data_IF_360082241629
#
_entry.id   IF_360082241629
#
_cell.length_a   1.000
_cell.length_b   1.000
_cell.length_c   1.000
_cell.angle_alpha   90.00
_cell.angle_beta   90.00
_cell.angle_gamma   90.00
#
_symmetry.space_group_name_H-M   'P 1'
#
loop_
_entity.id
_entity.type
_entity.pdbx_description
1 polymer ?
#
# COMPACT_ATOMS: atom_id res chain seq x y z
N UNK A 1 5.04 76.98 -8.28
CA UNK A 1 4.35 78.27 -7.88
C UNK A 1 3.54 78.65 -9.40
N UNK A 2 1.94 78.99 -9.13
CA UNK A 2 1.39 79.18 -8.18
C UNK A 2 0.16 78.44 -8.88
N UNK A 3 -1.28 78.09 -7.46
CA UNK A 3 -2.50 78.31 -7.46
C UNK A 3 -2.93 79.35 -8.05
N UNK A 4 -4.32 79.68 -7.75
CA UNK A 4 -5.25 79.65 -6.60
C UNK A 4 -6.61 78.94 -6.78
N UNK A 5 -7.27 78.32 -5.53
CA UNK A 5 -8.20 78.46 -5.43
C UNK A 5 -9.49 79.20 -5.60
N UNK A 6 -10.82 78.09 -5.32
CA UNK A 6 -12.21 79.35 -4.95
C UNK A 6 -13.40 77.81 -4.84
N UNK A 7 -13.96 77.53 -3.32
CA UNK A 7 -14.65 78.05 -3.12
C UNK A 7 -16.04 77.85 -3.06
N UNK A 8 -16.75 77.49 -1.99
CA UNK A 8 -18.23 76.58 -2.17
C UNK A 8 -18.68 76.12 -0.85
N UNK A 9 -19.13 76.64 -0.06
CA UNK A 9 -19.95 75.81 1.07
C UNK A 9 -21.22 75.59 0.54
N UNK A 10 -21.90 75.13 1.56
CA UNK A 10 -23.28 74.35 1.14
C UNK A 10 -24.78 74.79 1.25
N UNK A 11 -25.80 73.47 1.21
CA UNK A 11 -26.90 73.89 2.18
C UNK A 11 -26.79 72.46 2.69
N UNK A 12 -27.09 73.07 3.73
CA UNK A 12 -28.40 71.69 4.80
C UNK A 12 -29.04 71.15 4.37
N UNK A 13 -29.58 70.24 4.67
CA UNK A 13 -30.46 69.76 4.70
C UNK A 13 -30.61 68.31 5.27
N UNK A 14 -31.53 68.10 6.80
CA UNK A 14 -31.76 67.16 7.41
C UNK A 14 -33.00 66.15 7.14
N UNK A 15 -32.40 64.76 6.96
CA UNK A 15 -33.30 63.88 7.20
C UNK A 15 -33.08 62.26 8.24
N UNK A 16 -33.33 62.64 9.45
CA UNK A 16 -32.96 61.52 10.12
C UNK A 16 -33.95 60.68 10.05
N UNK A 17 -33.28 59.29 9.26
CA UNK A 17 -33.31 57.88 9.10
C UNK A 17 -33.64 57.91 10.32
N UNK A 18 -34.36 56.94 11.37
CA UNK A 18 -34.34 55.60 12.47
C UNK A 18 -33.82 54.49 12.02
N UNK A 19 -32.54 53.98 12.34
CA UNK A 19 -32.84 52.61 11.83
C UNK A 19 -33.75 51.56 12.73
N UNK A 20 -34.64 50.78 11.63
CA UNK A 20 -35.66 49.86 11.95
C UNK A 20 -34.57 48.82 12.68
N UNK A 21 -35.58 48.67 14.26
CA UNK A 21 -35.22 47.83 14.69
C UNK A 21 -35.55 46.27 14.15
N UNK A 22 -34.83 45.66 13.44
CA UNK A 22 -35.24 44.07 13.45
C UNK A 22 -34.21 43.52 12.85
N UNK A 23 -33.63 42.80 14.17
CA UNK A 23 -32.59 41.98 14.98
C UNK A 23 -32.93 41.77 15.90
N UNK A 24 -33.79 41.17 16.32
CA UNK A 24 -33.76 40.25 17.94
C UNK A 24 -34.44 38.49 16.89
N UNK A 25 -35.04 38.79 15.88
CA UNK A 25 -35.61 37.21 16.11
C UNK A 25 -35.46 36.46 15.23
N UNK A 26 -34.20 36.77 14.39
CA UNK A 26 -33.28 36.08 13.35
C UNK A 26 -31.95 35.50 14.23
N UNK A 27 -31.74 36.06 15.17
CA UNK A 27 -30.75 35.62 16.11
C UNK A 27 -30.94 34.77 16.93
N UNK A 28 -32.23 34.40 17.47
CA UNK A 28 -32.97 33.26 18.30
C UNK A 28 -33.59 32.40 17.62
N UNK A 29 -33.60 32.45 16.34
CA UNK A 29 -33.85 31.09 15.52
C UNK A 29 -33.48 30.50 15.44
N UNK A 30 -31.95 31.36 14.99
CA UNK A 30 -30.26 30.73 14.42
C UNK A 30 -30.02 30.25 15.66
N UNK A 31 -29.74 30.40 17.14
CA UNK A 31 -29.41 29.80 18.14
C UNK A 31 -30.25 28.40 18.95
N UNK A 32 -31.78 28.33 18.50
CA UNK A 32 -32.86 27.42 18.66
C UNK A 32 -32.68 26.33 17.68
N UNK A 33 -32.01 26.75 16.36
CA UNK A 33 -32.47 25.42 15.38
C UNK A 33 -30.69 24.79 15.50
N UNK A 34 -29.32 25.68 16.21
CA UNK A 34 -28.27 25.12 16.56
C UNK A 34 -28.51 24.11 17.86
N UNK A 35 -29.16 24.81 18.72
CA UNK A 35 -29.53 23.90 19.92
C UNK A 35 -30.31 22.39 19.59
N UNK A 36 -30.83 22.41 18.82
CA UNK A 36 -31.55 21.49 18.19
C UNK A 36 -30.71 20.62 17.52
N UNK A 37 -29.61 21.11 16.33
CA UNK A 37 -29.01 20.50 15.97
C UNK A 37 -28.01 19.60 16.77
N UNK A 38 -27.59 20.19 17.70
CA UNK A 38 -26.50 19.37 19.03
C UNK A 38 -27.22 18.18 19.50
N UNK A 39 -28.75 18.67 20.68
CA UNK A 39 -28.74 17.88 20.69
C UNK A 39 -29.43 16.43 19.54
N UNK A 40 -29.42 16.52 18.33
CA UNK A 40 -29.99 15.14 17.66
C UNK A 40 -28.59 14.60 17.24
N UNK A 41 -27.14 14.97 17.41
CA UNK A 41 -26.26 14.88 17.32
C UNK A 41 -25.66 13.98 18.50
N UNK A 42 -25.77 15.01 19.63
CA UNK A 42 -25.41 13.75 20.90
C UNK A 42 -26.47 12.64 21.05
N UNK A 43 -27.48 12.82 20.69
CA UNK A 43 -28.67 11.62 20.22
C UNK A 43 -28.00 10.28 19.25
N UNK A 44 -27.69 10.77 18.37
CA UNK A 44 -26.91 10.14 17.57
C UNK A 44 -25.81 9.52 17.83
N UNK A 45 -24.83 10.56 18.61
CA UNK A 45 -23.45 9.69 18.88
C UNK A 45 -23.85 8.51 20.08
N UNK A 46 -24.97 8.42 21.20
CA UNK A 46 -25.32 7.67 22.35
C UNK A 46 -25.40 7.02 21.39
N UNK A 47 -26.81 6.75 20.37
CA UNK A 47 -27.17 5.61 19.58
C UNK A 47 -26.46 4.59 18.59
N UNK A 48 -25.14 5.31 18.30
CA UNK A 48 -24.16 4.69 17.48
C UNK A 48 -23.52 3.80 18.68
N UNK A 49 -22.85 4.41 19.62
CA UNK A 49 -22.40 4.17 20.87
C UNK A 49 -22.79 2.68 21.29
N UNK A 50 -24.15 2.85 21.46
CA UNK A 50 -25.23 1.62 22.30
C UNK A 50 -25.82 0.69 20.88
N UNK A 51 -25.32 0.59 19.70
CA UNK A 51 -25.62 0.15 18.44
C UNK A 51 -24.17 -1.03 18.14
N UNK A 52 -23.27 -0.20 19.16
CA UNK A 52 -21.73 -0.78 17.95
C UNK A 52 -21.53 -2.04 17.97
N UNK A 53 -21.92 -2.94 18.82
CA UNK A 53 -22.04 -4.54 19.33
C UNK A 53 -23.11 -5.09 18.16
N UNK A 54 -24.17 -4.55 18.28
CA UNK A 54 -25.30 -4.97 17.02
C UNK A 54 -24.56 -4.71 15.59
N UNK A 55 -23.60 -3.38 15.44
CA UNK A 55 -23.21 -3.50 13.80
C UNK A 55 -22.03 -4.40 13.44
N UNK A 56 -21.20 -4.88 15.06
CA UNK A 56 -19.77 -5.76 14.25
C UNK A 56 -20.41 -7.31 14.52
N UNK A 57 -21.58 -7.61 14.96
CA UNK A 57 -22.04 -8.60 14.95
C UNK A 57 -22.94 -9.14 13.40
N UNK A 58 -23.67 -8.11 13.07
CA UNK A 58 -23.81 -7.81 11.73
C UNK A 58 -23.06 -7.90 10.77
N UNK A 59 -22.02 -7.10 11.06
CA UNK A 59 -20.81 -7.18 9.51
C UNK A 59 -20.64 -8.66 9.76
N UNK A 60 -20.29 -9.57 10.87
CA UNK A 60 -19.54 -10.57 10.72
C UNK A 60 -20.57 -11.37 10.16
N UNK A 61 -21.67 -11.59 10.55
CA UNK A 61 -22.61 -12.46 9.53
C UNK A 61 -23.05 -12.17 8.14
N UNK A 62 -22.52 -10.95 7.81
CA UNK A 62 -22.44 -10.45 6.53
C UNK A 62 -21.33 -10.73 5.20
N UNK A 63 -20.21 -10.84 6.00
CA UNK A 63 -19.17 -11.44 5.66
C UNK A 63 -18.76 -12.83 5.70
N UNK A 64 -19.70 -13.45 6.68
CA UNK A 64 -19.80 -15.10 6.34
C UNK A 64 -20.48 -15.07 5.02
N UNK A 65 -22.12 -14.33 5.02
CA UNK A 65 -23.12 -14.80 4.04
C UNK A 65 -22.00 -14.39 2.49
N UNK A 66 -21.64 -13.26 2.34
CA UNK A 66 -21.39 -12.63 1.00
C UNK A 66 -20.04 -13.21 0.37
N UNK A 67 -19.28 -13.41 1.51
CA UNK A 67 -17.98 -13.69 1.09
C UNK A 67 -17.19 -15.13 0.98
N UNK A 68 -16.74 -15.79 0.13
CA UNK A 68 -16.77 -17.02 0.19
C UNK A 68 -15.80 -17.24 0.39
N UNK A 69 -14.42 -16.68 -0.12
CA UNK A 69 -13.15 -17.16 0.75
C UNK A 69 -12.81 -16.77 1.57
N UNK A 70 -13.69 -15.92 2.59
CA UNK A 70 -13.89 -15.55 3.75
C UNK A 70 -13.74 -16.54 4.86
N UNK A 71 -15.30 -17.73 4.53
CA UNK A 71 -15.69 -19.03 4.74
C UNK A 71 -13.99 -20.01 4.59
N UNK A 72 -13.59 -20.15 3.32
CA UNK A 72 -12.32 -21.17 3.63
C UNK A 72 -11.15 -20.89 4.11
N UNK A 73 -11.14 -19.46 4.89
CA UNK A 73 -9.95 -19.35 5.65
C UNK A 73 -10.09 -20.05 6.67
N UNK A 74 -8.65 -20.45 7.80
CA UNK A 74 -8.70 -21.11 8.53
C UNK A 74 -9.20 -20.35 9.63
N UNK A 75 -9.86 -20.76 10.96
CA UNK A 75 -10.40 -20.33 11.64
C UNK A 75 -9.71 -19.56 12.87
N UNK A 76 -8.74 -19.73 13.04
CA UNK A 76 -7.90 -18.49 13.42
C UNK A 76 -7.85 -17.13 13.16
N UNK A 77 -7.60 -17.42 11.54
CA UNK A 77 -7.68 -15.72 10.50
C UNK A 77 -9.25 -15.32 10.74
N UNK A 78 -10.05 -15.65 10.89
CA UNK A 78 -11.23 -15.62 10.96
C UNK A 78 -11.51 -14.87 12.08
N UNK A 79 -11.20 -15.53 13.24
CA UNK A 79 -11.35 -14.71 14.29
C UNK A 79 -10.39 -13.40 14.22
N UNK A 80 -8.80 -13.40 13.86
CA UNK A 80 -8.45 -11.97 13.47
C UNK A 80 -8.68 -10.82 12.97
N UNK A 81 -9.67 -11.36 11.51
CA UNK A 81 -10.74 -10.44 11.12
C UNK A 81 -11.51 -9.64 11.77
N UNK A 82 -12.32 -10.90 12.55
CA UNK A 82 -13.44 -10.75 13.19
C UNK A 82 -12.92 -9.08 14.32
N UNK A 83 -11.83 -9.56 14.86
CA UNK A 83 -11.19 -8.49 15.47
C UNK A 83 -10.92 -7.48 15.26
N UNK A 84 -10.57 -7.01 14.04
CA UNK A 84 -9.90 -5.81 12.94
C UNK A 84 -11.26 -5.40 12.87
N UNK A 85 -12.31 -6.42 12.27
CA UNK A 85 -13.55 -5.19 12.32
C UNK A 85 -14.16 -4.80 13.28
N UNK A 86 -14.34 -4.91 14.35
CA UNK A 86 -14.70 -4.95 15.80
C UNK A 86 -13.73 -3.93 15.97
N UNK A 87 -12.20 -3.71 15.80
CA UNK A 87 -11.75 -2.68 16.50
C UNK A 87 -11.62 -1.20 15.57
N UNK A 88 -11.83 -1.80 14.02
CA UNK A 88 -12.84 -0.37 12.92
C UNK A 88 -13.92 0.42 13.55
N UNK A 89 -14.80 -0.65 13.74
CA UNK A 89 -16.10 -0.25 14.44
C UNK A 89 -16.38 0.89 15.71
N UNK A 90 -15.44 0.24 16.47
CA UNK A 90 -14.56 0.78 17.97
C UNK A 90 -14.40 2.01 17.86
N UNK A 91 -13.19 1.94 16.89
CA UNK A 91 -12.71 3.07 16.15
C UNK A 91 -13.28 4.63 15.75
N UNK A 92 -14.53 3.96 14.92
CA UNK A 92 -14.94 5.04 14.18
C UNK A 92 -15.82 5.91 15.49
N UNK A 93 -16.73 4.69 16.06
CA UNK A 93 -17.40 5.36 17.06
C UNK A 93 -16.86 6.27 18.14
N UNK A 94 -15.45 6.10 18.51
CA UNK A 94 -14.46 6.88 19.32
C UNK A 94 -14.07 8.43 18.54
N UNK A 95 -14.09 7.99 17.43
CA UNK A 95 -13.74 9.29 16.46
C UNK A 95 -15.04 10.45 16.27
N UNK A 96 -16.54 9.37 15.95
CA UNK A 96 -17.53 9.63 15.91
C UNK A 96 -17.68 10.67 17.01
N UNK A 97 -17.63 10.59 18.02
CA UNK A 97 -17.92 11.00 19.89
C UNK A 97 -17.15 12.44 19.58
N UNK A 98 -15.97 12.87 19.19
CA UNK A 98 -15.03 13.81 18.99
C UNK A 98 -14.32 14.29 17.47
N UNK A 99 -15.51 14.51 16.76
CA UNK A 99 -14.75 14.35 15.11
C UNK A 99 -13.77 15.73 14.52
N UNK A 100 -13.55 16.74 15.89
CA UNK A 100 -12.53 17.92 15.62
C UNK A 100 -11.24 17.02 15.32
N UNK A 101 -10.92 16.09 15.93
CA UNK A 101 -9.49 15.84 16.05
C UNK A 101 -10.09 14.84 14.39
N UNK A 102 -8.42 14.50 13.58
CA UNK A 102 -8.37 13.52 12.51
C UNK A 102 -8.59 12.38 13.00
N UNK A 103 -8.99 11.38 11.70
CA UNK A 103 -9.18 10.26 12.09
C UNK A 103 -7.40 9.42 13.06
N UNK A 104 -7.50 9.86 13.64
CA UNK A 104 -6.42 8.93 14.26
C UNK A 104 -6.35 7.73 14.88
N UNK A 105 -5.40 6.76 14.72
CA UNK A 105 -5.80 5.26 15.14
C UNK A 105 -6.01 4.40 14.12
N UNK A 106 -6.47 4.65 12.80
CA UNK A 106 -6.73 3.95 11.70
C UNK A 106 -6.04 3.03 11.21
N UNK A 107 -4.75 3.72 11.50
CA UNK A 107 -3.44 2.63 11.37
C UNK A 107 -3.50 1.94 11.75
N UNK A 108 -3.70 1.89 13.59
CA UNK A 108 -3.84 0.90 14.44
C UNK A 108 -4.56 -0.12 14.55
N UNK A 109 -6.04 -0.33 13.58
CA UNK A 109 -6.54 -0.86 13.41
C UNK A 109 -6.29 -2.09 12.81
N UNK A 110 -5.30 -1.90 11.58
CA UNK A 110 -4.55 -3.15 11.14
C UNK A 110 -3.04 -3.27 11.99
N UNK A 111 -2.88 -2.43 12.97
CA UNK A 111 -1.43 -2.76 13.60
C UNK A 111 -1.52 -4.29 14.77
N UNK A 112 -3.26 -4.30 15.10
CA UNK A 112 -3.81 -5.52 16.22
C UNK A 112 -3.45 -6.57 15.46
N UNK A 113 -3.62 -6.33 13.93
CA UNK A 113 -3.15 -7.50 13.22
C UNK A 113 -1.54 -8.10 13.22
N UNK A 114 -1.61 -10.04 13.42
CA UNK A 114 -0.11 -10.44 13.64
C UNK A 114 0.53 -9.78 11.94
N UNK A 115 1.15 -9.58 11.84
CA UNK A 115 1.94 -9.81 10.30
C UNK A 115 1.88 -10.77 8.95
N UNK A 116 1.44 -11.53 9.59
CA UNK A 116 1.19 -13.15 9.10
C UNK A 116 -0.18 -12.90 8.42
N UNK A 117 -1.19 -12.12 8.96
CA UNK A 117 -2.54 -11.84 8.32
C UNK A 117 -2.51 -11.41 7.33
N UNK A 118 -1.25 -10.15 6.57
CA UNK A 118 -1.38 -9.29 5.62
C UNK A 118 -0.02 -10.51 4.40
N UNK A 119 0.04 -11.86 5.10
CA UNK A 119 0.74 -13.07 3.88
C UNK A 119 -0.65 -13.66 3.81
N UNK A 120 -1.77 -14.00 4.52
CA UNK A 120 -2.98 -14.78 4.41
C UNK A 120 -4.03 -14.11 3.18
N UNK A 121 -4.14 -12.77 3.89
CA UNK A 121 -5.24 -12.10 3.02
C UNK A 121 -4.33 -10.92 2.57
N UNK A 122 -4.87 -10.42 1.28
CA UNK A 122 -4.48 -10.24 -0.41
C UNK A 122 -5.36 -8.68 0.43
N UNK A 123 -4.43 -7.26 -0.31
CA UNK A 123 -5.24 -6.04 -0.01
C UNK A 123 -6.29 -6.25 -1.15
N UNK A 124 -7.04 -6.72 -2.03
CA UNK A 124 -7.88 -7.15 -2.33
C UNK A 124 -8.93 -7.77 -1.57
N UNK A 125 -8.84 -8.81 -1.17
CA UNK A 125 -9.91 -9.67 0.24
C UNK A 125 -9.63 -8.08 1.24
N UNK A 126 -8.82 -7.72 1.77
CA UNK A 126 -8.96 -6.33 3.21
C UNK A 126 -9.93 -5.63 2.48
N UNK A 127 -9.68 -4.84 1.02
CA UNK A 127 -10.51 -3.81 0.55
C UNK A 127 -12.35 -4.49 0.56
N UNK A 128 -12.68 -5.79 0.21
CA UNK A 128 -13.46 -6.23 0.18
C UNK A 128 -14.40 -6.57 1.75
N UNK A 129 -13.46 -6.78 3.00
CA UNK A 129 -13.37 -6.66 3.98
C UNK A 129 -14.14 -5.09 4.58
N UNK A 130 -13.72 -3.97 4.36
CA UNK A 130 -13.61 -2.87 4.87
C UNK A 130 -15.31 -2.22 3.51
N UNK A 131 -15.72 -2.94 2.34
CA UNK A 131 -16.44 -2.85 2.29
C UNK A 131 -18.10 -3.21 2.28
N UNK A 132 -17.93 -4.32 3.06
CA UNK A 132 -18.94 -4.86 3.49
C UNK A 132 -19.19 -4.63 5.12
N UNK A 133 -17.83 -3.84 6.06
CA UNK A 133 -18.06 -3.62 7.25
C UNK A 133 -19.03 -2.08 7.01
N UNK A 134 -18.16 -1.52 5.74
CA UNK A 134 -19.07 -0.01 5.84
C UNK A 134 -20.28 0.14 5.48
N UNK A 135 -21.07 -1.18 4.40
CA UNK A 135 -22.19 -1.83 3.58
C UNK A 135 -23.34 -1.62 4.72
N UNK A 136 -22.86 -2.25 5.78
CA UNK A 136 -23.60 -2.80 6.93
C UNK A 136 -24.11 -1.52 7.85
N UNK A 137 -22.63 -0.56 8.35
CA UNK A 137 -22.87 0.84 9.06
C UNK A 137 -23.70 1.31 8.49
N UNK A 138 -23.76 1.90 6.79
CA UNK A 138 -24.90 2.92 5.68
C UNK A 138 -25.67 2.25 6.01
N UNK A 139 -26.33 0.87 5.83
CA UNK A 139 -27.74 -0.12 6.03
C UNK A 139 -28.32 0.44 7.23
N UNK A 140 -27.62 0.86 8.35
CA UNK A 140 -28.23 0.91 9.96
C UNK A 140 -28.31 2.28 10.01
N UNK A 141 -27.64 3.15 9.54
CA UNK A 141 -27.76 4.70 9.67
C UNK A 141 -28.57 5.02 9.84
N UNK A 142 -29.66 4.91 9.11
CA UNK A 142 -31.30 5.26 9.64
C UNK A 142 -31.66 5.05 10.75
N UNK A 143 -30.96 3.82 11.31
CA UNK A 143 -32.21 3.49 12.77
C UNK A 143 -31.10 4.07 13.77
N UNK A 144 -29.71 4.36 13.34
CA UNK A 144 -28.82 4.78 14.76
C UNK A 144 -28.87 6.51 14.29
N UNK A 145 -29.00 7.23 13.46
CA UNK A 145 -29.57 8.56 13.63
C UNK A 145 -30.55 9.03 14.57
N UNK A 146 -30.23 9.95 14.93
CA UNK A 146 -31.61 10.72 15.42
C UNK A 146 -32.58 11.43 14.31
N UNK A 147 -33.78 11.67 14.21
CA UNK A 147 -34.38 12.48 13.42
C UNK A 147 -33.86 13.63 13.11
N UNK A 148 -33.28 13.98 11.80
CA UNK A 148 -32.74 15.10 11.48
C UNK A 148 -31.16 15.18 10.88
N UNK A 149 -30.06 14.12 11.99
CA UNK A 149 -28.88 13.79 12.09
C UNK A 149 -28.92 13.26 10.74
N UNK A 150 -29.55 12.26 10.26
CA UNK A 150 -29.22 11.10 9.22
C UNK A 150 -28.14 11.33 8.04
N UNK A 151 -28.16 12.98 7.64
CA UNK A 151 -27.15 13.31 7.31
C UNK A 151 -26.05 13.24 7.54
N UNK A 152 -25.61 13.75 8.38
CA UNK A 152 -23.97 13.91 9.34
C UNK A 152 -23.64 12.71 9.82
N UNK A 153 -24.46 12.19 9.96
CA UNK A 153 -23.56 10.23 10.03
C UNK A 153 -23.62 9.85 9.14
N UNK A 154 -24.00 9.72 8.05
CA UNK A 154 -23.92 9.43 6.38
C UNK A 154 -22.73 9.75 6.01
N UNK A 155 -22.44 11.24 6.36
CA UNK A 155 -20.97 12.03 5.79
C UNK A 155 -19.97 11.08 6.72
N UNK A 156 -20.57 11.37 8.19
CA UNK A 156 -19.25 11.03 9.24
C UNK A 156 -18.77 9.45 8.55
N UNK A 157 -19.65 8.60 8.48
CA UNK A 157 -19.34 7.32 7.89
C UNK A 157 -18.80 7.12 6.54
N UNK A 158 -18.77 7.69 5.49
CA UNK A 158 -17.85 8.26 4.31
C UNK A 158 -16.61 8.40 4.52
N UNK A 159 -17.00 9.46 5.26
CA UNK A 159 -15.37 10.36 5.33
C UNK A 159 -14.31 9.13 6.06
N UNK A 160 -15.27 8.44 7.57
CA UNK A 160 -14.48 7.54 7.93
C UNK A 160 -13.91 6.36 7.09
N UNK A 161 -14.91 5.78 6.24
CA UNK A 161 -14.50 4.55 5.53
C UNK A 161 -13.36 5.09 4.37
N UNK A 162 -13.56 5.94 4.15
CA UNK A 162 -12.34 6.57 3.40
C UNK A 162 -10.74 6.36 4.07
N UNK A 163 -10.69 6.98 5.05
CA UNK A 163 -9.51 7.31 6.09
C UNK A 163 -9.18 5.09 5.81
N UNK A 164 -9.95 4.48 6.68
CA UNK A 164 -10.03 3.27 6.67
C UNK A 164 -9.49 2.63 5.30
N UNK A 165 -9.83 2.47 4.00
CA UNK A 165 -9.18 2.42 3.07
C UNK A 165 -7.72 2.90 2.47
N UNK A 166 -7.17 4.05 2.63
CA UNK A 166 -6.06 4.29 2.56
C UNK A 166 -5.18 3.64 3.99
N UNK A 167 -5.55 4.08 5.02
CA UNK A 167 -4.71 3.74 5.62
C UNK A 167 -4.21 1.56 5.94
N UNK A 168 -5.28 1.02 5.26
CA UNK A 168 -5.05 -0.77 4.48
C UNK A 168 -4.33 -0.50 3.63
N UNK A 169 -4.28 0.53 2.50
CA UNK A 169 -3.52 0.32 1.42
C UNK A 169 -2.00 1.25 2.04
N UNK A 170 -1.59 1.88 2.77
CA UNK A 170 -0.34 2.03 3.50
C UNK A 170 0.13 1.31 4.24
N UNK A 171 -0.57 -0.24 4.84
CA UNK A 171 -0.24 -0.88 5.33
C UNK A 171 0.38 -2.05 4.42
N UNK A 172 -0.52 -2.09 3.41
CA UNK A 172 0.25 -3.52 2.83
C UNK A 172 1.26 -2.51 1.74
N UNK A 173 1.62 -1.29 1.24
CA UNK A 173 2.22 -0.80 0.54
C UNK A 173 3.53 -1.01 1.07
N UNK A 174 3.79 -0.56 2.77
CA UNK A 174 4.63 -0.79 3.72
C UNK A 174 4.81 -2.29 3.46
N UNK A 175 4.20 -3.42 3.92
CA UNK A 175 4.22 -4.50 4.06
C UNK A 175 5.23 -5.65 2.67
N UNK A 176 4.86 -4.68 1.38
CA UNK A 176 5.60 -5.29 -0.19
C UNK A 176 6.77 -4.57 -0.09
N UNK A 177 7.04 -3.44 0.24
CA UNK A 177 8.14 -2.49 0.05
C UNK A 177 9.28 -3.53 0.96
N UNK A 178 9.11 -3.52 2.09
CA UNK A 178 9.69 -4.56 3.45
C UNK A 178 10.14 -5.67 2.78
N UNK A 179 9.05 -6.36 2.31
CA UNK A 179 9.12 -7.82 1.63
C UNK A 179 10.08 -8.02 0.36
N UNK A 180 9.80 -6.94 -0.43
CA UNK A 180 10.58 -6.81 -1.56
C UNK A 180 12.11 -6.27 -1.62
N UNK A 181 12.33 -5.11 -0.46
CA UNK A 181 13.74 -4.91 0.18
C UNK A 181 14.33 -6.17 0.53
N UNK A 182 13.73 -7.27 1.59
CA UNK A 182 14.61 -8.16 2.04
C UNK A 182 14.58 -9.33 0.83
N UNK A 183 13.78 -9.66 0.25
CA UNK A 183 13.87 -10.47 -1.11
C UNK A 183 15.34 -9.84 -1.69
N UNK A 184 15.31 -8.78 -2.64
CA UNK A 184 16.56 -8.29 -2.84
C UNK A 184 18.29 -8.49 -2.10
N UNK A 185 17.75 -8.04 -1.06
CA UNK A 185 19.06 -8.48 0.05
C UNK A 185 19.20 -9.94 0.11
N UNK A 186 18.11 -10.54 -0.04
CA UNK A 186 18.55 -12.37 0.16
C UNK A 186 18.88 -12.73 -1.31
N UNK A 187 18.61 -12.35 -2.16
CA UNK A 187 18.69 -12.24 -4.03
C UNK A 187 20.47 -11.88 -3.77
N UNK A 188 20.84 -10.74 -3.54
CA UNK A 188 21.97 -10.45 -3.86
C UNK A 188 23.13 -11.61 -3.12
N UNK A 189 23.05 -12.09 -2.20
CA UNK A 189 23.77 -12.74 -1.07
C UNK A 189 23.34 -13.76 -1.81
N UNK A 190 22.70 -14.96 -2.31
CA UNK A 190 22.76 -15.50 -3.44
C UNK A 190 23.54 -15.50 -4.44
N UNK A 191 23.53 -14.69 -5.05
CA UNK A 191 23.83 -14.25 -6.38
C UNK A 191 25.45 -14.12 -5.70
N UNK A 192 25.99 -13.60 -4.89
CA UNK A 192 27.35 -13.51 -4.15
C UNK A 192 27.84 -14.27 -3.96
N UNK A 193 27.41 -15.86 -3.06
CA UNK A 193 27.42 -17.49 -2.82
C UNK A 193 27.77 -17.83 -3.90
N UNK A 194 26.77 -18.10 -5.31
CA UNK A 194 27.16 -18.57 -6.59
C UNK A 194 28.48 -18.00 -6.47
N UNK A 195 28.49 -16.85 -6.82
CA UNK A 195 29.65 -16.35 -7.63
C UNK A 195 30.84 -16.97 -7.33
N UNK A 196 31.44 -16.84 -5.67
CA UNK A 196 32.26 -17.43 -5.21
C UNK A 196 32.30 -18.41 -4.99
N UNK A 197 31.78 -19.78 -5.48
CA UNK A 197 31.54 -21.15 -5.38
C UNK A 197 30.84 -21.94 -4.08
N UNK A 198 30.69 -20.81 -3.01
CA UNK A 198 30.17 -21.07 -1.91
C UNK A 198 28.76 -21.79 -1.93
N UNK A 199 28.70 -23.30 -2.28
CA UNK A 199 27.21 -23.98 -2.58
C UNK A 199 27.73 -24.95 -1.42
N UNK A 200 26.86 -24.44 -0.34
CA UNK A 200 26.07 -25.44 0.60
C UNK A 200 24.82 -25.82 0.54
N UNK A 201 24.14 -26.39 2.05
CA UNK A 201 23.05 -26.47 2.26
C UNK A 201 22.09 -24.94 2.84
N UNK A 202 22.85 -24.29 3.26
CA UNK A 202 21.80 -23.09 3.53
C UNK A 202 22.03 -22.48 2.38
N UNK A 203 22.94 -22.11 0.92
CA UNK A 203 22.29 -22.14 0.10
C UNK A 203 21.12 -22.40 -0.55
N UNK A 204 21.25 -23.70 -0.40
CA UNK A 204 19.67 -24.45 -1.50
C UNK A 204 18.76 -23.58 -0.61
N UNK A 205 18.71 -24.02 0.58
CA UNK A 205 17.62 -23.31 1.30
C UNK A 205 17.10 -21.75 1.19
N UNK A 206 17.89 -20.79 0.80
CA UNK A 206 17.93 -19.73 0.41
C UNK A 206 17.37 -19.44 -1.00
N UNK A 207 18.03 -19.65 -1.78
CA UNK A 207 17.20 -20.36 -2.95
C UNK A 207 16.15 -20.50 -3.60
N UNK A 208 15.35 -22.07 -2.23
CA UNK A 208 14.45 -22.12 -2.24
C UNK A 208 12.95 -21.33 -1.08
N UNK A 209 13.55 -20.04 -0.37
CA UNK A 209 13.26 -19.63 -0.44
C UNK A 209 12.78 -18.09 -1.23
N UNK A 210 13.20 -18.19 -1.78
CA UNK A 210 13.24 -17.08 -3.38
C UNK A 210 12.39 -17.91 -4.08
N UNK A 211 12.31 -18.91 -3.80
CA UNK A 211 10.88 -19.45 -4.96
C UNK A 211 11.40 -20.17 -6.27
N UNK A 212 12.99 -20.40 -6.28
CA UNK A 212 13.62 -20.83 -7.22
C UNK A 212 13.16 -22.52 -7.29
N UNK A 213 12.78 -22.88 -8.76
CA UNK A 213 12.18 -24.09 -8.75
C UNK A 213 13.33 -25.05 -9.06
N UNK A 214 14.83 -24.63 -9.73
CA UNK A 214 15.41 -25.84 -9.96
C UNK A 214 15.02 -26.48 -11.02
N UNK A 215 14.28 -26.16 -11.80
CA UNK A 215 13.83 -27.34 -13.24
C UNK A 215 14.70 -26.48 -14.47
N UNK A 216 14.73 -27.84 -15.46
CA UNK A 216 15.39 -27.38 -16.59
C UNK A 216 16.79 -26.83 -16.02
N UNK A 217 17.34 -26.04 -17.65
CA UNK A 217 19.10 -25.62 -17.39
C UNK A 217 18.62 -24.12 -16.75
N UNK A 218 19.94 -23.86 -16.52
CA UNK A 218 20.31 -22.46 -16.00
C UNK A 218 21.49 -21.77 -16.86
N UNK A 219 21.24 -20.33 -17.17
CA UNK A 219 22.21 -19.47 -17.93
C UNK A 219 22.11 -18.30 -17.25
N UNK A 220 23.70 -18.61 -16.70
CA UNK A 220 24.42 -17.27 -15.78
C UNK A 220 25.02 -16.08 -16.85
N UNK A 221 24.49 -14.98 -16.83
CA UNK A 221 25.02 -13.90 -17.82
C UNK A 221 25.75 -12.54 -16.52
N UNK A 222 26.45 -12.13 -17.07
CA UNK A 222 27.39 -11.23 -16.79
C UNK A 222 27.55 -10.22 -17.90
N UNK A 223 27.54 -9.17 -17.15
CA UNK A 223 28.10 -7.92 -17.98
C UNK A 223 28.25 -6.85 -17.02
N UNK A 224 28.70 -5.55 -17.50
CA UNK A 224 28.98 -4.08 -16.67
C UNK A 224 27.34 -3.65 -16.18
N UNK A 225 27.31 -3.06 -15.00
CA UNK A 225 26.45 -2.39 -14.70
C UNK A 225 25.84 -1.61 -15.16
N UNK A 226 24.90 -1.10 -15.37
CA UNK A 226 24.40 0.69 -15.33
C UNK A 226 25.18 1.18 -14.72
N UNK A 227 25.43 2.41 -14.76
CA UNK A 227 26.25 3.60 -13.84
C UNK A 227 24.41 4.07 -12.88
N UNK A 228 24.73 3.99 -11.75
CA UNK A 228 23.80 3.79 -10.51
C UNK A 228 22.47 3.39 -11.07
N UNK A 229 22.48 1.87 -10.85
CA UNK A 229 21.28 1.06 -10.95
C UNK A 229 20.98 1.58 -8.84
N UNK A 230 20.13 2.63 -9.17
CA UNK A 230 18.83 3.09 -8.24
C UNK A 230 18.25 2.13 -8.00
N UNK A 231 17.15 1.66 -6.78
CA UNK A 231 16.45 1.09 -6.44
C UNK A 231 15.09 0.66 -7.31
N UNK A 232 14.95 1.39 -8.07
CA UNK A 232 14.11 1.68 -9.09
C UNK A 232 14.59 0.83 -10.54
N UNK A 233 15.65 1.10 -10.90
CA UNK A 233 16.09 0.17 -11.85
C UNK A 233 16.57 -0.99 -11.68
N UNK A 234 17.17 -1.87 -10.39
CA UNK A 234 16.89 -2.66 -9.93
C UNK A 234 15.70 -3.64 -9.86
N UNK A 235 14.78 -2.97 -9.74
CA UNK A 235 13.17 -3.75 -8.93
C UNK A 235 13.01 -3.76 -10.72
N UNK A 236 12.77 -2.78 -11.83
CA UNK A 236 12.42 -3.22 -13.00
C UNK A 236 13.59 -4.33 -13.76
N UNK A 237 14.48 -4.20 -13.44
CA UNK A 237 15.77 -5.20 -13.89
C UNK A 237 14.34 -6.92 -13.63
N UNK A 238 14.79 -6.73 -11.87
CA UNK A 238 14.09 -7.93 -11.00
C UNK A 238 12.88 -8.52 -12.28
N UNK A 239 11.65 -7.48 -12.39
CA UNK A 239 10.58 -7.83 -13.14
C UNK A 239 10.72 -8.28 -14.12
N UNK A 240 11.44 -7.52 -15.16
CA UNK A 240 11.86 -8.34 -16.51
C UNK A 240 12.50 -9.38 -16.79
N UNK A 241 13.36 -9.95 -15.38
CA UNK A 241 13.99 -11.23 -15.54
C UNK A 241 12.81 -12.35 -15.50
N UNK A 242 11.97 -11.81 -14.19
CA UNK A 242 11.29 -12.79 -13.51
C UNK A 242 10.22 -13.05 -14.97
N UNK A 243 9.53 -11.57 -15.96
CA UNK A 243 9.16 -12.11 -16.72
C UNK A 243 9.79 -12.96 -18.24
N UNK A 244 10.92 -12.93 -18.02
CA UNK A 244 11.67 -13.79 -19.70
C UNK A 244 11.95 -15.59 -18.61
N UNK A 245 11.77 -15.66 -17.72
CA UNK A 245 12.06 -16.89 -17.71
C UNK A 245 11.77 -17.14 -16.24
N UNK A 246 11.01 -18.87 -15.84
CA UNK A 246 10.59 -19.41 -14.45
C UNK A 246 10.89 -18.91 -13.89
N UNK A 247 12.58 -19.06 -13.78
CA UNK A 247 13.08 -18.80 -12.31
C UNK A 247 14.30 -17.60 -12.77
N UNK A 248 14.83 -16.78 -11.39
CA UNK A 248 15.62 -15.73 -12.06
C UNK A 248 15.87 -15.04 -10.77
N UNK A 249 17.15 -14.59 -10.56
CA UNK A 249 18.06 -14.09 -9.79
C UNK A 249 18.92 -13.15 -10.47
N UNK A 250 19.08 -11.91 -9.41
CA UNK A 250 19.64 -10.54 -9.94
C UNK A 250 20.19 -10.40 -9.05
N UNK A 251 21.87 -9.93 -9.14
CA UNK A 251 22.87 -9.72 -8.53
C UNK A 251 24.07 -8.71 -8.86
N UNK A 252 24.58 -7.68 -8.14
CA UNK A 252 25.97 -7.20 -8.67
C UNK A 252 26.92 -8.20 -7.32
N UNK A 253 27.94 -8.07 -8.02
CA UNK A 253 29.29 -8.69 -7.63
C UNK A 253 30.33 -7.37 -8.30
N UNK A 254 30.67 -6.92 -7.20
CA UNK A 254 31.99 -5.60 -7.76
C UNK A 254 30.76 -4.38 -8.46
N UNK A 255 31.43 -4.52 -9.36
CA UNK A 255 31.08 -3.38 -10.69
C UNK A 255 30.06 -4.33 -11.92
N UNK A 256 29.83 -5.55 -11.34
CA UNK A 256 29.35 -6.44 -12.80
C UNK A 256 28.02 -6.85 -12.02
N UNK A 257 27.33 -6.71 -13.74
CA UNK A 257 25.80 -7.13 -13.26
C UNK A 257 26.02 -9.11 -13.37
N UNK A 258 25.01 -9.80 -12.75
CA UNK A 258 25.20 -11.04 -12.15
C UNK A 258 23.77 -11.03 -12.77
N UNK A 259 23.14 -11.59 -13.67
CA UNK A 259 22.06 -12.55 -13.67
C UNK A 259 21.63 -14.01 -14.23
N UNK A 260 20.87 -14.62 -13.13
CA UNK A 260 20.75 -16.29 -13.67
C UNK A 260 19.03 -16.74 -14.11
N UNK A 261 19.04 -16.99 -15.06
CA UNK A 261 17.69 -17.01 -15.60
C UNK A 261 17.50 -19.03 -16.13
N UNK A 262 16.59 -19.02 -15.18
CA UNK A 262 16.52 -20.75 -15.27
C UNK A 262 15.09 -21.08 -15.62
N UNK A 263 14.65 -22.54 -16.09
CA UNK A 263 13.49 -23.33 -16.71
C UNK A 263 13.53 -24.34 -17.77
N UNK A 264 12.45 -24.76 -18.33
CA UNK A 264 12.42 -25.56 -18.97
C UNK A 264 12.31 -24.83 -20.51
N UNK A 265 12.13 -23.49 -20.87
CA UNK A 265 11.74 -22.15 -21.35
C UNK A 265 12.42 -21.80 -22.50
N UNK A 266 12.47 -21.07 -23.63
CA UNK A 266 13.56 -20.55 -24.06
C UNK A 266 14.60 -19.56 -23.48
N UNK A 267 15.27 -20.12 -22.93
CA UNK A 267 16.35 -19.22 -22.07
C UNK A 267 17.28 -18.21 -22.83
N UNK A 268 17.83 -18.68 -24.16
CA UNK A 268 18.21 -18.12 -25.36
C UNK A 268 17.70 -16.61 -25.70
N UNK A 269 16.27 -17.17 -26.03
CA UNK A 269 15.44 -15.72 -25.75
C UNK A 269 15.35 -14.93 -24.51
N UNK A 270 15.18 -15.63 -23.40
CA UNK A 270 15.14 -14.62 -22.33
C UNK A 270 16.11 -13.86 -22.25
N UNK A 271 17.66 -14.42 -22.16
CA UNK A 271 19.02 -13.23 -22.73
C UNK A 271 18.89 -12.34 -23.41
N UNK A 272 18.28 -12.94 -24.77
CA UNK A 272 18.33 -11.46 -25.76
C UNK A 272 17.61 -10.15 -25.14
N UNK A 273 16.46 -10.83 -24.59
CA UNK A 273 15.57 -10.13 -24.06
C UNK A 273 16.13 -9.40 -23.02
N UNK A 274 16.73 -9.51 -21.95
CA UNK A 274 17.95 -8.89 -21.24
C UNK A 274 18.73 -8.28 -21.45
N UNK A 275 19.53 -8.36 -22.61
CA UNK A 275 20.74 -7.61 -22.84
C UNK A 275 20.68 -6.01 -23.29
N UNK A 276 19.62 -5.55 -23.30
CA UNK A 276 19.49 -4.02 -23.12
C UNK A 276 19.49 -3.37 -21.32
N UNK A 277 19.47 -4.59 -20.51
CA UNK A 277 19.54 -3.88 -18.90
C UNK A 277 20.75 -3.88 -18.68
N UNK A 278 21.62 -4.33 -19.40
CA UNK A 278 22.89 -4.35 -18.92
C UNK A 278 23.79 -3.19 -19.27
N UNK A 279 24.77 -2.64 -19.15
CA UNK A 279 25.43 -1.37 -19.19
C UNK A 279 26.50 -1.43 -20.47
N UNK A 280 27.05 -0.34 -21.12
CA UNK A 280 27.68 -0.48 -22.24
C UNK A 280 29.36 -1.45 -21.60
N UNK A 281 29.71 -1.95 -22.63
CA UNK A 281 30.14 -3.22 -23.18
C UNK A 281 29.99 -4.53 -23.20
N UNK A 282 30.96 -5.55 -23.02
CA UNK A 282 30.75 -6.96 -23.57
C UNK A 282 29.77 -7.18 -22.57
N UNK A 283 28.57 -8.16 -22.73
CA UNK A 283 28.08 -9.30 -22.28
C UNK A 283 28.51 -10.83 -22.29
N UNK A 284 28.32 -11.49 -21.31
CA UNK A 284 28.70 -12.69 -21.61
C UNK A 284 27.96 -13.53 -20.90
N UNK A 285 27.58 -14.88 -21.84
CA UNK A 285 26.59 -15.65 -20.93
C UNK A 285 27.67 -17.34 -21.11
N UNK A 286 27.51 -17.76 -19.43
CA UNK A 286 28.75 -18.62 -19.53
C UNK A 286 27.87 -19.99 -19.63
N UNK A 287 28.45 -21.08 -19.62
CA UNK A 287 28.02 -22.72 -19.93
C UNK A 287 26.72 -23.01 -19.01
N UNK A 288 25.62 -23.61 -19.96
CA UNK A 288 24.32 -24.18 -19.30
C UNK A 288 25.00 -25.21 -18.13
N UNK A 289 23.55 -24.51 -16.94
CA UNK A 289 24.24 -25.41 -15.69
C UNK A 289 22.90 -26.21 -15.42
N UNK A 290 22.65 -26.82 -14.89
CA UNK A 290 22.11 -28.13 -14.56
C UNK A 290 21.76 -27.76 -12.76
N UNK A 291 22.46 -27.55 -12.30
CA UNK A 291 22.67 -27.12 -11.18
C UNK A 291 23.37 -26.21 -10.35
N UNK A 292 23.09 -25.67 -8.93
CA UNK A 292 23.85 -24.73 -8.57
C UNK A 292 25.40 -24.70 -8.54
N UNK A 293 25.80 -26.04 -8.24
CA UNK A 293 27.31 -25.64 -8.80
C UNK A 293 27.64 -26.02 -10.11
N UNK A 294 26.68 -26.19 -10.99
CA UNK A 294 27.10 -25.93 -12.21
C UNK A 294 26.87 -24.66 -12.29
N UNK A 295 26.09 -23.61 -11.91
CA UNK A 295 25.83 -22.17 -11.63
C UNK A 295 26.79 -21.19 -11.23
N UNK A 296 27.66 -22.05 -10.29
CA UNK A 296 29.32 -21.50 -9.46
C UNK A 296 30.32 -21.10 -10.88
N UNK A 297 29.85 -22.58 -11.69
CA UNK A 297 31.62 -22.81 -12.62
C UNK A 297 30.74 -22.21 -13.92
N UNK A 298 29.81 -21.88 -14.41
CA UNK A 298 28.75 -20.87 -15.01
C UNK A 298 29.39 -19.52 -14.92
N UNK A 299 29.25 -19.24 -13.63
CA UNK A 299 29.81 -17.83 -13.24
C UNK A 299 31.04 -17.11 -13.19
N UNK A 300 31.71 -18.08 -12.84
CA UNK A 300 33.23 -18.13 -12.94
C UNK A 300 33.60 -18.14 -14.42
N UNK A 301 32.84 -19.08 -15.33
CA UNK A 301 33.86 -19.07 -16.79
C UNK A 301 33.01 -17.83 -17.44
N UNK A 302 31.99 -16.89 -17.16
CA UNK A 302 31.40 -15.98 -17.74
C UNK A 302 32.17 -15.14 -17.44
N UNK A 303 32.47 -14.42 -15.86
CA UNK A 303 33.79 -13.56 -15.34
C UNK A 303 34.89 -13.46 -16.15
N UNK A 304 35.57 -15.05 -16.22
CA UNK A 304 36.83 -15.05 -17.08
C UNK A 304 36.33 -14.41 -18.43
N UNK A 305 35.77 -15.03 -18.71
CA UNK A 305 35.01 -14.38 -20.30
C UNK A 305 35.12 -12.90 -20.71
N UNK A 306 34.49 -12.47 -19.54
CA UNK A 306 34.00 -10.99 -19.79
C UNK A 306 35.21 -10.17 -19.17
N UNK A 307 36.32 -10.67 -18.55
CA UNK A 307 37.51 -10.16 -18.01
C UNK A 307 38.36 -10.41 -19.67
N UNK A 308 38.37 -11.34 -20.62
CA UNK A 308 39.08 -10.76 -21.68
C UNK A 308 38.45 -10.30 -22.57
N UNK A 309 37.25 -10.35 -22.81
CA UNK A 309 36.67 -9.92 -23.89
C UNK A 309 36.95 -8.19 -23.60
N UNK A 310 37.23 -7.08 -22.01
CA UNK A 310 37.15 -6.32 -22.27
C UNK A 310 39.00 -5.82 -22.29
N UNK A 311 39.76 -6.81 -22.12
CA UNK A 311 41.20 -6.81 -22.47
C UNK A 311 41.27 -6.66 -24.20
N UNK A 312 40.34 -7.09 -25.12
CA UNK A 312 40.48 -7.08 -26.62
C UNK A 312 39.77 -5.79 -27.15
N UNK A 313 39.15 -4.91 -26.66
CA UNK A 313 38.48 -4.16 -26.38
C UNK A 313 39.10 -2.39 -26.36
N UNK A 314 40.46 -2.84 -25.65
CA UNK A 314 41.46 -2.15 -25.49
C UNK A 314 42.35 -1.82 -26.81
#
# INVERSE_FOLDING_TARGET
MPGPSHGGRPPTGAGAARPTDAAPAARTRTTASQATGDAANAETQRRVKEGSGLLAAAAMRRLDEDLEWYRALPAEDRSWVGLVAQAGITAFVTWFMDPTRPPHGVGDIFATAPPELTRSISLQHTLQLVRVVVDVVEANSDRLAAPGDERSLREAVLRYSREVAFSAAEVYARAAEVRGAWDARLEALVVDAIVRGDVDDALRSRVAALGWSGRGSTLVIVGTTVSALDEVRAADLRRATRRAADDALVGIHGDRLVVLVGGEGDLRGAVTALLPRFGPGPVVVGPEAQDLADCARSARAALAGLAAAAAWAQ
#
